data_IF_039512549923
#
_entry.id   IF_039512549923
#
_cell.length_a   1.000
_cell.length_b   1.000
_cell.length_c   1.000
_cell.angle_alpha   90.00
_cell.angle_beta   90.00
_cell.angle_gamma   90.00
#
_symmetry.space_group_name_H-M   'P 1'
#
loop_
_entity.id
_entity.type
_entity.pdbx_description
1 polymer ?
#
# COMPACT_ATOMS: atom_id res chain seq x y z
N UNK A 1 -1.43 -23.33 12.08
CA UNK A 1 -3.17 -23.62 11.25
C UNK A 1 -4.18 -22.96 11.83
N UNK A 2 -5.28 -22.38 10.92
CA UNK A 2 -6.41 -21.50 11.39
C UNK A 2 -7.00 -22.40 11.92
N UNK A 3 -7.83 -22.05 13.15
CA UNK A 3 -9.25 -22.78 13.87
C UNK A 3 -10.11 -22.08 14.01
N UNK A 4 -11.46 -22.60 13.69
CA UNK A 4 -12.30 -22.18 14.30
C UNK A 4 -13.14 -22.22 15.57
N UNK A 5 -13.07 -21.72 16.65
CA UNK A 5 -13.12 -21.73 18.00
C UNK A 5 -14.40 -20.94 17.96
N UNK A 6 -15.80 -21.33 19.16
CA UNK A 6 -16.60 -21.11 19.48
C UNK A 6 -16.38 -20.09 20.55
N UNK A 7 -16.70 -19.00 20.79
CA UNK A 7 -16.40 -18.05 22.02
C UNK A 7 -16.49 -18.56 23.26
N UNK A 8 -17.82 -19.43 23.68
CA UNK A 8 -17.36 -19.96 24.81
C UNK A 8 -16.42 -20.93 25.23
N UNK A 9 -16.05 -22.25 23.83
CA UNK A 9 -14.78 -22.57 23.98
C UNK A 9 -13.29 -21.91 24.69
N UNK A 10 -13.49 -20.65 24.22
CA UNK A 10 -12.34 -19.90 23.87
C UNK A 10 -12.34 -19.55 25.61
N UNK A 11 -13.45 -19.12 26.49
CA UNK A 11 -13.46 -18.07 27.12
C UNK A 11 -13.85 -19.35 28.87
N UNK A 12 -13.98 -20.69 28.30
CA UNK A 12 -14.37 -21.72 29.44
C UNK A 12 -12.87 -22.47 29.55
N UNK A 13 -12.30 -22.81 28.55
CA UNK A 13 -11.16 -23.45 28.34
C UNK A 13 -9.79 -22.86 28.18
N UNK A 14 -9.72 -21.53 27.33
CA UNK A 14 -8.40 -20.98 26.93
C UNK A 14 -8.08 -20.15 27.96
N UNK A 15 -9.16 -18.80 27.84
CA UNK A 15 -8.66 -17.87 28.42
C UNK A 15 -10.09 -17.60 29.90
N UNK A 16 -10.38 -18.04 30.58
CA UNK A 16 -10.95 -18.13 31.65
C UNK A 16 -10.95 -16.54 32.02
N UNK A 17 -12.23 -15.53 31.75
CA UNK A 17 -12.27 -14.31 32.43
C UNK A 17 -12.03 -13.15 31.56
N UNK A 18 -12.00 -13.86 30.08
CA UNK A 18 -11.45 -12.71 28.94
C UNK A 18 -12.85 -12.06 28.81
N UNK A 19 -14.05 -11.97 29.07
CA UNK A 19 -15.16 -11.70 28.90
C UNK A 19 -15.47 -10.62 29.74
N UNK A 20 -14.85 -10.37 31.07
CA UNK A 20 -14.83 -9.62 31.54
C UNK A 20 -13.64 -9.08 31.80
N UNK A 21 -12.67 -8.69 30.49
CA UNK A 21 -11.71 -7.48 30.65
C UNK A 21 -11.62 -7.17 29.54
N UNK A 22 -12.36 -6.09 29.64
CA UNK A 22 -12.81 -4.56 28.63
C UNK A 22 -11.41 -3.39 27.99
N UNK A 23 -10.17 -4.32 28.58
CA UNK A 23 -9.09 -3.87 28.15
C UNK A 23 -8.43 -4.59 27.57
N UNK A 24 -9.46 -5.94 26.61
CA UNK A 24 -8.14 -6.53 25.96
C UNK A 24 -9.08 -6.23 24.54
N UNK A 25 -7.88 -5.77 23.49
CA UNK A 25 -8.34 -5.72 21.86
C UNK A 25 -7.73 -6.02 21.58
N UNK A 26 -7.51 -7.44 21.31
CA UNK A 26 -6.76 -8.70 20.60
C UNK A 26 -7.50 -8.81 19.51
N UNK A 27 -8.82 -8.40 19.38
CA UNK A 27 -10.08 -9.67 18.88
C UNK A 27 -10.59 -8.68 17.57
N UNK A 28 -10.57 -9.03 16.75
CA UNK A 28 -11.17 -8.25 15.37
C UNK A 28 -12.65 -8.79 15.39
N UNK A 29 -13.68 -6.77 15.85
CA UNK A 29 -15.01 -7.48 15.71
C UNK A 29 -16.04 -7.13 14.29
N UNK A 30 -16.88 -8.14 13.97
CA UNK A 30 -17.66 -7.17 12.79
C UNK A 30 -18.97 -7.61 13.43
N UNK A 31 -19.52 -6.53 13.12
CA UNK A 31 -21.00 -6.25 13.74
C UNK A 31 -22.04 -5.93 12.43
N UNK A 32 -23.17 -6.52 12.40
CA UNK A 32 -23.92 -6.54 11.09
C UNK A 32 -24.65 -5.54 11.91
N UNK A 33 -25.34 -4.48 11.16
CA UNK A 33 -26.02 -3.71 11.20
C UNK A 33 -27.58 -3.86 10.64
N UNK A 34 -28.77 -3.41 10.69
CA UNK A 34 -30.38 -3.58 10.17
C UNK A 34 -29.84 -2.59 8.97
N UNK A 35 -30.46 -2.96 7.97
CA UNK A 35 -30.52 -2.37 6.67
C UNK A 35 -30.67 -1.03 6.83
N UNK A 36 -30.26 -0.12 5.99
CA UNK A 36 -30.22 1.72 6.14
C UNK A 36 -29.92 1.98 7.13
N UNK A 37 -29.41 1.26 8.39
CA UNK A 37 -28.87 1.91 9.96
C UNK A 37 -27.63 2.93 9.31
N UNK A 38 -27.74 3.92 10.04
CA UNK A 38 -26.58 4.78 9.78
C UNK A 38 -25.49 4.39 10.88
N UNK A 39 -24.42 3.88 10.29
CA UNK A 39 -23.20 3.51 11.55
C UNK A 39 -22.40 4.67 12.20
N UNK A 40 -22.70 5.84 11.74
CA UNK A 40 -22.11 6.85 12.46
C UNK A 40 -22.80 7.17 13.69
N UNK A 41 -24.39 7.31 13.33
CA UNK A 41 -24.87 7.62 14.68
C UNK A 41 -25.43 6.33 15.51
N UNK A 42 -24.36 5.25 15.55
CA UNK A 42 -24.12 4.41 16.41
C UNK A 42 -22.66 4.37 17.07
N UNK A 43 -21.50 5.05 15.91
CA UNK A 43 -20.38 4.96 16.48
C UNK A 43 -20.45 6.47 17.40
N UNK A 44 -21.15 7.02 17.31
CA UNK A 44 -21.16 8.45 18.39
C UNK A 44 -22.03 8.02 19.89
N UNK A 45 -22.42 6.99 19.66
CA UNK A 45 -22.93 6.31 21.15
C UNK A 45 -21.97 5.31 21.75
N UNK A 46 -20.65 5.26 21.23
CA UNK A 46 -19.72 4.00 21.29
C UNK A 46 -18.69 4.82 23.18
N UNK A 47 -18.74 6.34 22.83
CA UNK A 47 -18.36 7.02 24.35
C UNK A 47 -18.98 6.84 25.45
N UNK A 48 -20.29 7.20 25.35
CA UNK A 48 -20.98 6.78 26.33
C UNK A 48 -21.08 5.42 27.24
N UNK A 49 -21.42 4.91 25.79
CA UNK A 49 -21.01 2.99 25.96
C UNK A 49 -19.88 2.60 26.83
N UNK A 50 -18.72 3.18 26.52
CA UNK A 50 -17.71 2.26 27.00
C UNK A 50 -17.34 3.24 28.74
N UNK A 51 -18.12 4.18 28.83
CA UNK A 51 -17.90 4.85 30.16
C UNK A 51 -18.91 4.12 31.24
N UNK A 52 -20.43 3.56 30.70
CA UNK A 52 -20.77 2.79 31.34
C UNK A 52 -20.59 1.65 31.93
N UNK A 53 -20.03 1.06 30.40
CA UNK A 53 -19.30 -0.51 30.86
C UNK A 53 -18.23 -0.66 31.37
N UNK A 54 -16.58 0.20 31.63
CA UNK A 54 -15.32 0.42 31.42
C UNK A 54 -14.89 1.75 32.01
N UNK A 55 -15.44 2.84 32.28
CA UNK A 55 -15.41 4.10 32.75
C UNK A 55 -14.86 3.96 34.53
N UNK A 56 -14.82 3.49 35.07
CA UNK A 56 -14.23 2.83 36.26
C UNK A 56 -12.70 2.75 36.22
N UNK A 57 -12.49 1.56 35.32
CA UNK A 57 -11.29 1.03 34.99
C UNK A 57 -10.81 2.07 33.63
N UNK A 58 -10.93 2.34 33.47
CA UNK A 58 -10.70 3.39 32.07
C UNK A 58 -9.83 5.03 32.68
N UNK A 59 -10.77 5.37 33.82
CA UNK A 59 -10.29 6.24 35.01
C UNK A 59 -9.34 5.78 35.84
N UNK A 60 -9.00 4.67 36.34
CA UNK A 60 -8.24 3.79 37.16
C UNK A 60 -6.51 3.28 36.52
N UNK A 61 -6.81 3.39 35.44
CA UNK A 61 -6.13 2.85 33.93
C UNK A 61 -5.19 3.87 33.23
N UNK A 62 -5.93 5.43 33.60
CA UNK A 62 -5.96 6.38 32.93
C UNK A 62 -5.88 6.44 31.25
N UNK A 63 -6.78 5.48 30.96
CA UNK A 63 -6.59 4.91 29.52
C UNK A 63 -7.87 5.08 29.09
N UNK A 64 -8.43 5.71 27.79
CA UNK A 64 -9.40 6.24 26.99
C UNK A 64 -9.26 5.35 25.98
N UNK A 65 -9.76 3.89 25.63
CA UNK A 65 -10.40 3.54 24.58
C UNK A 65 -11.24 4.43 24.12
N UNK A 66 -11.27 4.33 22.52
CA UNK A 66 -12.04 4.29 21.25
C UNK A 66 -12.46 3.61 20.50
N UNK A 67 -14.07 3.06 20.64
CA UNK A 67 -14.14 2.15 19.29
C UNK A 67 -14.69 2.98 18.15
N UNK A 68 -14.79 2.64 17.12
CA UNK A 68 -14.66 3.12 15.45
C UNK A 68 -15.80 1.79 14.82
N UNK A 69 -16.45 2.69 13.85
CA UNK A 69 -16.96 1.61 12.68
C UNK A 69 -16.16 1.54 11.40
N UNK A 70 -16.09 0.75 10.87
CA UNK A 70 -15.69 0.60 9.05
C UNK A 70 -16.35 -0.04 8.55
N UNK A 71 -17.05 0.32 7.99
CA UNK A 71 -18.06 -0.45 6.34
C UNK A 71 -16.91 -1.27 6.36
N UNK A 72 -17.64 -2.86 6.16
CA UNK A 72 -16.65 -3.99 5.78
C UNK A 72 -15.88 -3.70 4.21
N UNK A 73 -16.88 -3.00 3.35
CA UNK A 73 -16.33 -3.00 1.86
C UNK A 73 -15.28 -1.91 2.03
N UNK A 74 -14.45 -1.01 2.80
CA UNK A 74 -14.31 0.12 2.90
C UNK A 74 -12.82 -0.23 3.33
N UNK A 75 -13.04 -1.26 4.42
CA UNK A 75 -11.73 -2.19 5.04
C UNK A 75 -10.52 -1.98 4.73
N UNK A 76 -10.36 -2.96 2.95
CA UNK A 76 -9.41 -3.42 2.35
C UNK A 76 -8.39 -2.16 1.79
N UNK A 77 -9.23 -0.85 1.37
CA UNK A 77 -8.42 -0.14 0.65
C UNK A 77 -8.27 1.26 1.59
N UNK A 78 -9.39 1.61 2.60
CA UNK A 78 -9.54 2.97 3.22
C UNK A 78 -8.80 2.36 4.86
N UNK A 79 -8.93 1.47 5.25
CA UNK A 79 -8.44 1.16 6.70
C UNK A 79 -7.39 1.30 6.90
N UNK A 80 -6.98 2.74 8.29
CA UNK A 80 -5.73 2.92 8.35
C UNK A 80 -4.99 2.26 9.67
N UNK A 81 -6.27 1.05 10.37
CA UNK A 81 -6.16 0.96 11.50
C UNK A 81 -5.46 -0.81 11.43
N UNK A 82 -4.64 -1.22 12.17
CA UNK A 82 -4.01 -2.34 12.11
C UNK A 82 -5.40 -3.39 12.23
N UNK A 83 -4.54 -4.63 11.90
CA UNK A 83 -5.13 -6.22 12.06
C UNK A 83 -5.80 -6.99 10.90
N UNK A 84 -5.66 -5.70 9.87
CA UNK A 84 -6.09 -7.00 8.20
C UNK A 84 -4.73 -6.31 7.51
N UNK A 85 -4.50 -7.27 5.85
CA UNK A 85 -4.05 -7.08 5.02
C UNK A 85 -4.80 -5.50 4.60
N UNK A 86 -4.17 -4.53 4.69
CA UNK A 86 -4.75 -3.55 4.01
C UNK A 86 -3.93 -3.39 2.52
N UNK A 87 -4.94 -2.74 1.24
CA UNK A 87 -4.06 -2.43 0.55
C UNK A 87 -4.55 -0.57 0.48
N UNK A 88 -3.16 -0.22 -0.24
CA UNK A 88 -3.75 1.45 -0.11
C UNK A 88 -4.32 2.14 -1.49
N UNK A 89 -5.39 2.68 -1.04
CA UNK A 89 -5.96 3.38 -2.41
C UNK A 89 -5.26 4.12 -3.19
N UNK A 90 -4.02 5.13 -2.86
CA UNK A 90 -3.34 5.61 -2.73
C UNK A 90 -2.84 4.54 -4.34
N UNK A 91 -2.72 3.63 -4.22
CA UNK A 91 -1.76 1.98 -5.08
C UNK A 91 -3.27 2.47 -6.27
N UNK A 92 -4.65 2.56 -6.45
CA UNK A 92 -5.39 2.44 -7.34
C UNK A 92 -5.27 3.44 -7.98
N UNK A 93 -4.66 5.03 -7.21
CA UNK A 93 -4.99 6.52 -7.93
C UNK A 93 -4.13 6.30 -8.50
N UNK A 94 -2.57 5.70 -7.99
CA UNK A 94 -1.43 6.04 -9.15
C UNK A 94 -1.40 5.45 -10.37
N UNK A 95 -1.62 3.59 -10.02
CA UNK A 95 -2.37 3.06 -11.26
C UNK A 95 -3.57 4.05 -11.99
N UNK A 96 -4.30 4.35 -12.24
CA UNK A 96 -5.25 4.61 -12.50
C UNK A 96 -4.53 5.83 -13.21
N UNK A 97 -3.68 6.87 -12.44
CA UNK A 97 -3.38 7.94 -13.42
C UNK A 97 -2.19 7.31 -14.32
N UNK A 98 -1.57 6.61 -14.01
CA UNK A 98 -0.80 5.73 -15.15
C UNK A 98 -1.32 5.26 -16.43
N UNK A 99 -2.11 4.45 -16.32
CA UNK A 99 -2.95 4.37 -17.20
C UNK A 99 -3.83 5.18 -18.03
N UNK A 100 -4.20 6.40 -17.54
CA UNK A 100 -4.90 7.10 -18.21
C UNK A 100 -3.96 8.26 -19.01
N UNK A 101 -2.64 8.61 -18.65
CA UNK A 101 -1.53 9.18 -19.28
C UNK A 101 -0.76 8.25 -20.55
N UNK A 102 -0.65 6.94 -20.19
CA UNK A 102 -0.30 5.85 -21.07
C UNK A 102 -1.45 6.13 -22.24
N UNK A 103 -2.56 5.88 -22.02
CA UNK A 103 -3.60 5.91 -22.99
C UNK A 103 -3.64 7.49 -23.48
N UNK A 104 -3.61 8.55 -22.97
CA UNK A 104 -3.18 9.48 -23.73
C UNK A 104 -2.71 9.81 -24.83
N UNK A 105 -1.30 9.54 -24.63
CA UNK A 105 -0.01 9.15 -24.92
C UNK A 105 -0.20 8.69 -26.51
N UNK A 106 -1.24 7.35 -26.38
CA UNK A 106 -1.44 6.37 -27.40
C UNK A 106 -2.30 7.12 -28.17
N UNK A 107 -3.20 8.04 -27.80
CA UNK A 107 -4.30 8.87 -28.59
C UNK A 107 -3.65 9.69 -29.34
N UNK A 108 -2.41 10.65 -28.66
CA UNK A 108 -1.87 11.58 -29.29
C UNK A 108 -1.09 11.27 -30.39
N UNK A 109 -0.49 9.73 -30.36
CA UNK A 109 0.37 9.46 -30.81
C UNK A 109 -0.28 8.68 -32.19
N UNK A 110 -1.83 8.53 -32.08
CA UNK A 110 -2.34 7.69 -32.81
C UNK A 110 -3.01 8.84 -33.60
N UNK A 111 -3.55 10.17 -33.30
CA UNK A 111 -3.52 11.15 -34.01
C UNK A 111 -2.51 11.87 -34.95
N UNK A 112 -1.65 12.16 -34.56
CA UNK A 112 -0.62 12.42 -35.20
C UNK A 112 -0.35 11.25 -36.19
N UNK A 113 0.07 10.34 -36.28
CA UNK A 113 0.10 9.62 -37.24
C UNK A 113 -1.19 9.55 -38.52
N UNK A 114 -2.17 9.25 -37.72
CA UNK A 114 -3.40 9.62 -38.93
C UNK A 114 -3.03 10.52 -39.47
N UNK A 115 -3.60 12.19 -39.14
CA UNK A 115 -3.06 12.96 -39.69
C UNK A 115 -2.09 13.26 -40.98
N UNK A 116 -0.54 12.30 -40.30
CA UNK A 116 0.40 11.94 -41.11
C UNK A 116 -0.52 11.84 -42.67
N UNK A 117 -0.70 10.68 -42.29
CA UNK A 117 -1.47 9.23 -43.70
C UNK A 117 -2.55 10.24 -44.91
N UNK A 118 -3.53 11.32 -43.94
CA UNK A 118 -4.49 12.09 -44.35
C UNK A 118 -3.54 13.02 -45.34
N UNK A 119 -2.46 13.50 -45.47
CA UNK A 119 -2.14 14.28 -46.23
C UNK A 119 -1.70 13.37 -47.46
N UNK A 120 -1.27 12.83 -47.41
CA UNK A 120 -1.23 11.21 -48.29
C UNK A 120 -2.25 11.36 -49.22
N UNK A 121 -3.56 11.11 -48.45
CA UNK A 121 -4.72 11.08 -49.07
C UNK A 121 -5.50 11.94 -49.48
N UNK A 122 -4.95 13.41 -49.82
CA UNK A 122 -5.33 14.62 -49.81
C UNK A 122 -5.57 14.74 -51.22
N UNK A 123 -4.92 14.54 -52.40
CA UNK A 123 -5.46 13.87 -53.30
C UNK A 123 -6.46 13.36 -54.29
N UNK A 124 -6.67 12.28 -53.16
CA UNK A 124 -7.67 11.20 -53.14
C UNK A 124 -8.86 12.18 -53.29
N UNK A 125 -8.58 12.61 -51.97
CA UNK A 125 -9.97 13.52 -51.28
C UNK A 125 -10.37 15.08 -52.39
N UNK A 126 -9.84 14.95 -52.72
CA UNK A 126 -9.43 16.32 -54.03
C UNK A 126 -10.26 16.04 -54.84
N UNK A 127 -9.75 14.80 -55.63
CA UNK A 127 -10.84 14.27 -57.01
C UNK A 127 -11.85 14.07 -56.19
N UNK A 128 -12.63 13.28 -55.30
CA UNK A 128 -13.72 12.64 -54.69
C UNK A 128 -14.40 14.16 -55.06
N UNK A 129 -14.19 15.11 -54.49
CA UNK A 129 -14.73 16.67 -54.10
C UNK A 129 -15.33 17.48 -55.41
N UNK A 130 -14.51 17.18 -56.28
CA UNK A 130 -14.51 17.82 -57.80
C UNK A 130 -15.97 16.92 -58.70
N UNK A 131 -15.55 15.41 -58.15
CA UNK A 131 -16.47 14.79 -58.91
C UNK A 131 -18.08 14.20 -58.17
N UNK A 132 -18.11 15.47 -56.90
CA UNK A 132 -19.24 16.11 -56.38
C UNK A 132 -19.65 15.51 -54.89
N UNK A 133 -18.40 14.74 -54.04
CA UNK A 133 -18.63 14.11 -53.22
C UNK A 133 -18.57 15.18 -51.74
N UNK A 134 -19.69 14.99 -51.22
CA UNK A 134 -20.22 15.79 -50.26
C UNK A 134 -18.90 15.38 -48.90
N UNK A 135 -18.62 17.20 -48.23
CA UNK A 135 -18.09 16.89 -47.02
C UNK A 135 -18.23 16.40 -46.03
N UNK A 136 -19.61 15.93 -45.90
CA UNK A 136 -19.66 15.17 -44.78
C UNK A 136 -19.67 13.51 -44.96
N UNK A 137 -20.29 13.14 -46.10
CA UNK A 137 -19.69 11.74 -46.79
C UNK A 137 -18.21 11.19 -46.64
N UNK A 138 -17.77 12.41 -46.61
CA UNK A 138 -16.04 12.50 -46.56
C UNK A 138 -15.79 12.25 -45.11
N UNK A 139 -16.15 12.89 -44.11
CA UNK A 139 -15.68 12.77 -42.88
C UNK A 139 -16.48 11.37 -42.23
N UNK A 140 -17.66 11.10 -42.40
CA UNK A 140 -18.61 9.63 -41.84
C UNK A 140 -17.51 8.49 -42.30
N UNK A 141 -16.68 8.04 -43.67
CA UNK A 141 -15.82 7.63 -43.75
C UNK A 141 -14.52 7.44 -42.85
N UNK A 142 -13.69 8.20 -42.53
CA UNK A 142 -12.59 8.96 -41.92
C UNK A 142 -12.88 8.22 -40.51
N UNK A 143 -14.32 8.67 -39.72
CA UNK A 143 -14.34 8.73 -38.34
C UNK A 143 -14.85 6.96 -38.67
N UNK A 144 -15.49 6.34 -39.44
CA UNK A 144 -15.39 4.91 -39.57
C UNK A 144 -14.70 4.08 -39.58
N UNK A 145 -13.29 4.46 -40.74
CA UNK A 145 -12.30 3.63 -40.76
C UNK A 145 -11.66 3.98 -39.53
N UNK A 146 -11.46 5.03 -38.55
CA UNK A 146 -10.75 5.34 -37.42
C UNK A 146 -11.47 4.13 -36.05
N UNK A 147 -13.04 4.05 -36.04
CA UNK A 147 -13.55 3.51 -35.07
C UNK A 147 -13.23 2.17 -35.27
N UNK A 148 -13.37 1.29 -36.52
CA UNK A 148 -12.79 0.18 -37.07
C UNK A 148 -11.91 -0.72 -36.51
N UNK A 149 -10.36 0.76 -37.24
CA UNK A 149 -9.74 0.07 -36.55
C UNK A 149 -9.43 0.30 -34.69
N UNK A 150 -9.76 1.07 -34.45
CA UNK A 150 -9.85 0.92 -32.61
C UNK A 150 -10.64 -0.16 -32.51
N UNK A 151 -11.75 -0.79 -33.18
CA UNK A 151 -12.20 -1.40 -32.24
C UNK A 151 -11.86 -2.84 -32.90
N UNK A 152 -10.93 -3.36 -33.72
CA UNK A 152 -9.76 -4.47 -34.04
C UNK A 152 -8.51 -4.15 -33.00
N UNK A 153 -8.20 -3.43 -32.50
CA UNK A 153 -7.05 -3.18 -31.83
C UNK A 153 -7.49 -3.51 -30.33
N UNK A 154 -8.76 -2.67 -30.11
CA UNK A 154 -9.66 -3.17 -28.77
C UNK A 154 -9.91 -4.98 -28.77
N UNK A 155 -10.36 -5.69 -29.90
CA UNK A 155 -10.08 -7.01 -29.24
C UNK A 155 -8.81 -7.73 -29.45
N UNK A 156 -7.92 -7.33 -30.03
CA UNK A 156 -6.57 -7.59 -30.10
C UNK A 156 -6.27 -7.63 -28.69
N UNK A 157 -6.09 -6.39 -28.08
CA UNK A 157 -5.96 -6.32 -26.64
C UNK A 157 -6.25 -7.17 -25.50
N UNK A 158 -7.80 -7.55 -25.86
CA UNK A 158 -8.45 -8.16 -24.77
C UNK A 158 -8.03 -9.68 -24.66
N UNK A 159 -7.27 -10.05 -26.30
CA UNK A 159 -7.14 -11.53 -25.78
C UNK A 159 -5.41 -11.22 -25.40
N UNK A 160 -4.89 -10.35 -26.19
CA UNK A 160 -3.41 -10.14 -25.48
C UNK A 160 -3.44 -10.01 -24.00
N UNK A 161 -4.48 -9.23 -23.63
CA UNK A 161 -4.54 -9.05 -21.83
C UNK A 161 -4.94 -10.16 -21.01
N UNK A 162 -5.78 -11.29 -21.51
CA UNK A 162 -6.19 -12.88 -21.24
C UNK A 162 -4.69 -13.45 -21.50
N UNK A 163 -3.76 -13.35 -22.22
CA UNK A 163 -3.04 -13.93 -22.10
C UNK A 163 -1.79 -13.70 -21.62
N UNK A 164 -1.31 -12.24 -21.31
CA UNK A 164 -0.98 -11.80 -20.08
C UNK A 164 -1.01 -11.94 -18.17
N UNK A 165 -2.14 -12.20 -18.50
CA UNK A 165 -2.89 -12.11 -16.92
C UNK A 165 -2.37 -13.38 -16.06
N UNK A 166 -1.72 -15.07 -16.52
CA UNK A 166 -1.34 -15.59 -15.82
C UNK A 166 -0.06 -15.41 -15.54
N UNK A 167 0.68 -14.27 -16.36
CA UNK A 167 2.27 -13.89 -15.99
C UNK A 167 2.02 -12.89 -14.80
N UNK A 168 1.14 -12.25 -15.23
CA UNK A 168 0.95 -10.93 -14.39
C UNK A 168 0.41 -11.38 -12.54
N UNK A 169 -0.33 -12.82 -12.90
CA UNK A 169 -0.51 -13.08 -11.40
C UNK A 169 0.54 -13.73 -10.71
N UNK A 170 1.56 -14.53 -11.81
CA UNK A 170 2.85 -15.00 -10.40
C UNK A 170 3.68 -14.03 -9.96
N UNK A 171 3.75 -12.70 -10.93
CA UNK A 171 5.24 -11.50 -11.07
C UNK A 171 4.55 -10.76 -9.77
N UNK A 172 3.25 -10.70 -9.84
CA UNK A 172 2.36 -9.72 -8.42
C UNK A 172 1.74 -10.55 -7.23
N UNK A 173 2.38 -11.96 -6.90
CA UNK A 173 1.33 -12.71 -6.20
C UNK A 173 0.35 -12.36 -5.94
N UNK A 174 -0.67 -12.48 -6.71
CA UNK A 174 -2.35 -11.77 -6.43
C UNK A 174 -3.09 -12.76 -7.14
N UNK A 175 -4.08 -13.07 -6.57
CA UNK A 175 -5.33 -14.03 -6.91
C UNK A 175 -6.23 -12.49 -7.46
N UNK A 176 -6.71 -12.48 -9.25
CA UNK A 176 -6.92 -11.22 -9.44
C UNK A 176 -8.25 -12.13 -10.41
N UNK A 177 -9.61 -11.33 -9.81
CA UNK A 177 -11.12 -11.42 -9.66
C UNK A 177 -10.95 -11.95 -11.90
N UNK A 178 -11.53 -12.75 -12.68
CA UNK A 178 -11.72 -12.66 -13.88
C UNK A 178 -13.12 -11.92 -13.90
N UNK A 179 -13.71 -11.44 -13.30
CA UNK A 179 -14.41 -10.87 -13.16
C UNK A 179 -14.67 -9.72 -14.16
N UNK A 180 -13.25 -8.86 -14.80
CA UNK A 180 -13.10 -7.95 -16.08
C UNK A 180 -13.77 -8.67 -17.52
N UNK A 181 -13.53 -9.46 -17.05
CA UNK A 181 -13.59 -10.38 -19.02
C UNK A 181 -14.99 -11.15 -18.66
N UNK A 182 -15.31 -11.38 -17.06
CA UNK A 182 -16.94 -12.08 -17.35
C UNK A 182 -17.85 -11.74 -17.53
N UNK A 183 -17.61 -10.18 -16.55
CA UNK A 183 -18.91 -9.32 -16.44
C UNK A 183 -19.69 -8.38 -17.81
N UNK A 184 -20.57 -8.83 -18.19
CA UNK A 184 -20.99 -7.98 -19.57
C UNK A 184 -20.93 -6.34 -18.95
N UNK A 185 -21.34 -5.93 -17.64
CA UNK A 185 -20.90 -4.05 -17.90
C UNK A 185 -19.98 -4.25 -17.58
N UNK A 186 -18.51 -4.73 -17.11
CA UNK A 186 -17.18 -4.08 -17.10
C UNK A 186 -16.67 -4.21 -18.87
N UNK A 187 -17.28 -5.08 -19.83
CA UNK A 187 -16.79 -5.62 -21.53
C UNK A 187 -17.53 -3.80 -22.03
N UNK A 188 -19.09 -3.56 -21.55
CA UNK A 188 -19.63 -2.86 -22.45
C UNK A 188 -19.15 -1.59 -21.83
N UNK A 189 -18.39 -1.13 -21.07
CA UNK A 189 -17.74 0.11 -20.68
C UNK A 189 -16.04 0.00 -21.03
N UNK A 190 -15.72 -1.09 -21.69
CA UNK A 190 -13.93 -0.97 -22.01
C UNK A 190 -14.88 -0.78 -23.78
N UNK A 191 -15.20 -1.13 -24.12
CA UNK A 191 -16.16 -1.48 -25.69
C UNK A 191 -16.36 0.22 -25.76
N UNK A 192 -17.62 0.79 -24.96
CA UNK A 192 -17.85 2.38 -24.69
C UNK A 192 -16.18 2.90 -25.04
N UNK A 193 -15.69 3.24 -24.18
CA UNK A 193 -14.13 3.65 -24.18
C UNK A 193 -13.43 3.36 -25.13
N UNK A 194 -13.27 1.85 -26.18
CA UNK A 194 -12.44 2.14 -27.65
C UNK A 194 -13.30 2.84 -28.32
N UNK A 195 -14.56 2.85 -28.74
CA UNK A 195 -15.44 3.62 -29.83
C UNK A 195 -15.23 4.90 -29.12
N UNK A 196 -15.45 6.05 -28.42
CA UNK A 196 -14.64 7.03 -28.03
C UNK A 196 -13.39 7.34 -28.72
N UNK A 197 -12.29 6.84 -28.21
CA UNK A 197 -11.03 6.85 -28.05
C UNK A 197 -10.77 6.94 -30.48
N UNK A 198 -11.63 5.98 -31.12
CA UNK A 198 -11.62 5.83 -32.42
C UNK A 198 -12.58 7.13 -32.57
N UNK A 199 -13.24 7.72 -32.46
CA UNK A 199 -14.44 8.82 -32.85
C UNK A 199 -13.44 9.99 -32.61
N UNK A 200 -12.48 10.42 -31.56
CA UNK A 200 -11.52 10.88 -31.00
C UNK A 200 -10.65 11.33 -32.01
N UNK A 201 -10.04 10.30 -32.02
CA UNK A 201 -9.12 9.66 -32.85
C UNK A 201 -9.31 10.28 -34.86
N UNK A 202 -10.40 10.10 -34.97
CA UNK A 202 -10.97 9.55 -36.43
C UNK A 202 -11.51 11.25 -36.71
N UNK A 203 -12.17 12.40 -35.87
CA UNK A 203 -12.53 13.61 -35.73
C UNK A 203 -11.62 14.69 -36.02
N UNK A 204 -10.33 14.68 -35.76
CA UNK A 204 -9.13 15.62 -36.16
C UNK A 204 -9.23 15.68 -37.67
N UNK A 205 -8.52 14.44 -37.97
CA UNK A 205 -8.60 13.95 -39.78
C UNK A 205 -9.67 14.57 -40.93
N UNK A 206 -10.79 13.78 -40.14
CA UNK A 206 -11.68 14.24 -40.61
C UNK A 206 -12.26 15.30 -40.89
N UNK A 207 -12.53 16.78 -39.61
CA UNK A 207 -12.16 17.80 -39.74
C UNK A 207 -11.34 18.80 -40.95
N UNK A 208 -10.10 18.35 -40.64
CA UNK A 208 -8.62 18.86 -41.84
C UNK A 208 -9.20 18.58 -43.30
N UNK A 209 -9.00 17.07 -43.51
CA UNK A 209 -9.58 16.84 -44.86
C UNK A 209 -10.99 17.48 -45.58
N UNK A 210 -12.22 17.16 -44.76
CA UNK A 210 -13.02 17.96 -45.44
C UNK A 210 -13.09 18.87 -45.81
N UNK A 211 -12.69 19.80 -44.76
CA UNK A 211 -12.51 21.40 -44.96
C UNK A 211 -11.64 21.74 -46.04
N UNK A 212 -10.57 20.99 -47.09
CA UNK A 212 -9.65 21.54 -47.94
C UNK A 212 -10.65 22.04 -49.28
N UNK A 213 -10.27 22.78 -50.12
CA UNK A 213 -9.90 23.67 -51.41
C UNK A 213 -9.64 22.83 -52.08
N UNK A 214 -10.55 22.03 -53.28
CA UNK A 214 -9.84 21.32 -53.92
C UNK A 214 -8.69 21.86 -55.42
N UNK A 215 -9.21 23.22 -55.71
CA UNK A 215 -8.02 24.00 -56.44
C UNK A 215 -7.05 24.01 -55.62
N UNK A 216 -6.73 24.66 -54.52
CA UNK A 216 -5.20 23.98 -53.83
C UNK A 216 -4.65 23.29 -54.15
N UNK A 217 -5.10 22.24 -53.85
CA UNK A 217 -4.81 20.20 -54.01
C UNK A 217 -4.44 19.67 -55.36
N UNK A 218 -4.76 20.14 -56.21
CA UNK A 218 -4.88 20.24 -57.64
C UNK A 218 -3.51 20.90 -58.04
N UNK A 219 -3.15 22.37 -57.82
CA UNK A 219 -2.35 23.12 -58.01
C UNK A 219 -0.85 22.78 -57.32
N UNK A 220 -1.35 21.50 -57.18
CA UNK A 220 0.34 21.39 -55.96
C UNK A 220 0.80 22.12 -55.14
N UNK A 221 0.05 23.45 -54.69
CA UNK A 221 0.23 24.26 -53.20
C UNK A 221 0.03 23.58 -51.94
N UNK A 222 0.62 23.07 -51.64
CA UNK A 222 0.33 22.20 -50.29
C UNK A 222 1.01 23.44 -49.78
N UNK A 223 0.05 24.64 -49.03
CA UNK A 223 -0.19 25.02 -47.24
C UNK A 223 -0.69 24.31 -46.21
N UNK A 224 0.17 23.13 -45.83
CA UNK A 224 -0.43 22.79 -45.02
C UNK A 224 -0.74 24.00 -43.81
N UNK A 225 -2.23 23.67 -43.70
CA UNK A 225 -2.63 24.97 -42.97
C UNK A 225 -1.77 25.15 -41.47
N UNK A 226 -1.49 26.32 -41.19
CA UNK A 226 -0.95 26.47 -40.15
C UNK A 226 -1.01 26.32 -38.74
N UNK A 227 -2.96 26.23 -38.29
CA UNK A 227 -3.66 25.94 -37.77
C UNK A 227 -3.23 24.53 -36.97
N UNK A 228 -3.26 24.01 -38.73
CA UNK A 228 -3.31 22.16 -38.17
C UNK A 228 -1.65 21.99 -37.62
N UNK A 229 -0.63 22.79 -38.08
CA UNK A 229 1.01 22.59 -37.30
C UNK A 229 0.92 23.12 -36.31
N UNK A 230 0.10 23.91 -35.52
CA UNK A 230 0.22 24.27 -34.25
C UNK A 230 -0.20 23.56 -33.19
N UNK A 231 -1.50 22.64 -33.71
CA UNK A 231 -2.20 22.21 -32.89
C UNK A 231 -1.28 21.10 -33.40
N UNK A 232 -0.27 20.16 -33.60
CA UNK A 232 0.10 18.80 -33.94
C UNK A 232 1.64 18.94 -33.18
N UNK A 233 2.27 20.08 -33.30
CA UNK A 233 3.24 20.66 -32.39
C UNK A 233 2.89 20.82 -31.07
N UNK A 234 1.62 21.13 -30.76
CA UNK A 234 1.38 21.31 -29.49
C UNK A 234 0.92 20.06 -28.56
N UNK A 235 0.46 19.00 -29.23
CA UNK A 235 0.26 17.41 -29.10
C UNK A 235 1.69 16.60 -28.68
N UNK A 236 2.44 17.06 -29.72
CA UNK A 236 3.55 16.12 -29.71
C UNK A 236 4.36 16.94 -28.50
N UNK A 237 4.16 17.87 -28.29
CA UNK A 237 5.02 18.64 -27.26
C UNK A 237 4.29 18.26 -25.90
N UNK A 238 3.29 18.21 -25.51
CA UNK A 238 2.45 17.66 -24.34
C UNK A 238 2.65 16.12 -24.16
N UNK A 239 3.19 15.16 -24.94
CA UNK A 239 2.84 13.73 -25.20
C UNK A 239 4.06 13.71 -25.11
N UNK A 240 5.43 14.38 -25.55
CA UNK A 240 6.51 14.39 -24.76
C UNK A 240 6.60 14.76 -23.83
N UNK A 241 6.29 15.63 -23.08
CA UNK A 241 6.14 16.52 -22.01
C UNK A 241 5.85 15.61 -20.35
N UNK A 242 4.63 14.43 -21.21
CA UNK A 242 4.05 13.65 -20.10
C UNK A 242 5.32 12.39 -20.01
N UNK A 243 5.93 12.13 -20.98
CA UNK A 243 6.57 10.50 -21.38
C UNK A 243 7.43 11.10 -20.19
N UNK A 244 8.12 12.48 -20.11
CA UNK A 244 9.93 12.80 -19.50
C UNK A 244 8.91 12.90 -17.95
N UNK A 245 8.23 13.44 -17.54
CA UNK A 245 7.23 13.50 -16.61
C UNK A 245 7.28 11.43 -15.61
N UNK A 246 6.58 10.88 -16.85
CA UNK A 246 6.79 9.03 -16.15
C UNK A 246 8.38 8.90 -16.14
N UNK A 247 9.13 8.90 -17.14
CA UNK A 247 10.29 8.51 -16.94
C UNK A 247 11.06 8.64 -15.41
N UNK A 248 11.11 10.46 -15.14
CA UNK A 248 11.30 11.08 -13.74
C UNK A 248 10.94 10.59 -12.76
N UNK A 249 9.81 10.39 -12.58
CA UNK A 249 8.46 9.89 -11.73
C UNK A 249 9.18 8.18 -11.96
N UNK A 250 9.31 7.56 -12.11
CA UNK A 250 10.36 6.22 -12.29
C UNK A 250 11.47 6.14 -11.89
N UNK A 251 12.49 6.94 -12.16
CA UNK A 251 13.78 7.12 -11.84
C UNK A 251 13.32 7.52 -10.00
N UNK A 252 12.62 8.83 -10.13
CA UNK A 252 12.94 9.02 -8.58
C UNK A 252 12.18 7.40 -7.62
N UNK A 253 10.81 7.00 -8.38
CA UNK A 253 10.30 6.00 -7.45
C UNK A 253 11.71 4.58 -7.27
N UNK A 254 12.66 4.28 -7.86
CA UNK A 254 13.83 3.49 -8.34
C UNK A 254 14.48 3.81 -7.32
N UNK A 255 15.07 5.46 -7.11
CA UNK A 255 16.10 5.76 -5.90
C UNK A 255 15.42 5.69 -4.76
N UNK A 256 14.24 6.07 -4.51
CA UNK A 256 13.55 5.92 -3.19
C UNK A 256 13.33 4.21 -2.57
N UNK A 257 13.21 3.26 -3.56
CA UNK A 257 12.95 2.05 -3.54
C UNK A 257 14.42 1.84 -3.31
N UNK A 258 15.35 2.04 -3.97
CA UNK A 258 16.94 1.59 -3.05
C UNK A 258 17.70 2.58 -1.65
N UNK A 259 16.88 3.48 -2.03
CA UNK A 259 17.38 4.13 -0.74
C UNK A 259 16.57 3.69 0.34
N UNK A 260 15.32 3.44 0.53
CA UNK A 260 14.75 2.53 1.16
C UNK A 260 15.44 0.90 1.94
N UNK A 261 16.20 0.58 0.62
CA UNK A 261 16.56 -0.95 0.44
C UNK A 261 18.16 -0.43 1.90
N UNK A 262 18.76 0.51 0.84
CA UNK A 262 20.04 0.75 1.84
C UNK A 262 20.30 1.43 2.81
N UNK A 263 19.17 2.01 3.22
CA UNK A 263 18.95 3.01 4.54
C UNK A 263 19.23 2.27 5.54
N UNK A 264 20.46 2.76 6.44
CA UNK A 264 20.67 1.61 7.72
C UNK A 264 19.47 1.89 9.00
N UNK A 265 19.13 0.85 9.44
CA UNK A 265 17.44 0.79 9.91
C UNK A 265 18.05 0.86 11.58
N UNK A 266 19.38 0.96 11.63
CA UNK A 266 19.93 1.24 13.17
C UNK A 266 19.93 -0.21 14.19
N UNK A 267 19.62 -1.41 13.03
CA UNK A 267 19.85 -2.81 13.27
C UNK A 267 20.73 -3.56 11.96
N UNK A 268 21.34 -4.70 11.90
CA UNK A 268 22.05 -5.37 10.78
C UNK A 268 20.67 -6.38 10.45
N UNK A 269 20.46 -6.37 9.22
CA UNK A 269 19.28 -7.68 8.38
C UNK A 269 19.91 -8.40 7.67
N UNK A 270 21.53 -8.19 7.23
CA UNK A 270 22.23 -8.63 5.93
C UNK A 270 22.19 -10.33 6.65
N UNK A 271 22.19 -11.31 6.05
CA UNK A 271 22.53 -12.52 5.84
C UNK A 271 21.80 -13.18 6.90
N UNK A 272 20.55 -12.81 7.57
CA UNK A 272 19.66 -13.31 8.64
C UNK A 272 18.50 -13.94 8.19
N UNK A 273 18.66 -14.78 8.70
CA UNK A 273 17.76 -16.09 8.41
C UNK A 273 16.41 -16.14 9.17
N UNK A 274 15.54 -15.91 9.05
CA UNK A 274 14.17 -15.78 10.10
C UNK A 274 13.62 -17.11 10.17
N UNK A 275 13.40 -18.19 11.05
CA UNK A 275 13.02 -19.23 11.04
C UNK A 275 11.86 -19.36 12.19
N UNK A 276 10.02 -19.34 11.74
CA UNK A 276 9.10 -19.22 12.11
C UNK A 276 8.63 -20.42 13.30
N UNK A 277 8.92 -20.77 14.43
CA UNK A 277 8.78 -21.85 15.27
C UNK A 277 7.40 -22.21 15.39
N UNK A 278 6.72 -21.47 15.52
CA UNK A 278 5.33 -20.73 15.56
C UNK A 278 4.63 -21.45 16.83
N UNK A 279 5.91 -21.58 18.12
CA UNK A 279 5.89 -21.21 19.34
C UNK A 279 5.80 -22.71 19.92
N UNK A 280 6.54 -23.68 19.13
CA UNK A 280 7.32 -25.21 18.90
C UNK A 280 8.32 -25.08 20.34
N UNK A 281 7.61 -26.22 21.07
CA UNK A 281 8.47 -26.65 22.47
C UNK A 281 10.13 -26.67 22.08
N UNK A 282 9.70 -27.09 21.66
CA UNK A 282 11.87 -27.67 20.69
C UNK A 282 11.98 -26.80 20.24
N UNK A 283 11.76 -25.37 20.14
CA UNK A 283 12.57 -24.48 19.60
C UNK A 283 13.73 -23.82 20.29
N UNK A 284 13.96 -24.32 21.66
CA UNK A 284 15.15 -23.84 22.04
C UNK A 284 16.31 -25.17 21.66
N UNK A 285 16.05 -26.43 21.69
CA UNK A 285 16.87 -27.60 21.32
C UNK A 285 17.20 -27.61 19.88
N UNK A 286 16.30 -26.99 18.71
CA UNK A 286 16.55 -26.47 17.87
C UNK A 286 17.71 -25.21 17.83
N UNK A 287 17.37 -24.32 18.29
CA UNK A 287 18.78 -23.62 18.11
C UNK A 287 20.35 -23.29 18.46
N UNK A 288 20.14 -24.65 19.84
CA UNK A 288 21.00 -25.35 20.24
C UNK A 288 21.70 -26.03 19.20
N UNK A 289 21.26 -27.31 18.55
CA UNK A 289 21.69 -27.38 17.23
C UNK A 289 22.11 -26.91 16.21
N UNK A 290 21.61 -25.76 15.70
CA UNK A 290 21.99 -24.42 14.70
C UNK A 290 23.42 -24.14 14.88
N UNK A 291 23.45 -23.31 15.95
CA UNK A 291 24.25 -22.56 16.71
C UNK A 291 25.50 -23.59 16.69
N UNK A 292 25.93 -24.60 16.88
CA UNK A 292 26.70 -25.78 16.58
C UNK A 292 27.60 -25.93 15.37
N UNK A 293 26.91 -25.43 13.73
CA UNK A 293 26.24 -25.49 12.63
C UNK A 293 27.84 -24.49 12.08
N UNK A 294 28.30 -25.07 11.25
CA UNK A 294 29.78 -24.41 10.83
C UNK A 294 29.40 -23.26 9.79
N UNK A 295 29.36 -22.49 9.61
CA UNK A 295 28.82 -21.08 8.68
C UNK A 295 28.23 -19.81 9.70
N UNK A 296 27.41 -20.57 10.69
CA UNK A 296 26.62 -19.66 11.71
C UNK A 296 27.30 -18.77 12.77
N UNK A 297 27.49 -17.82 12.58
CA UNK A 297 28.03 -16.55 13.02
C UNK A 297 27.28 -16.79 14.65
N UNK A 298 25.51 -16.15 14.93
CA UNK A 298 24.90 -16.46 16.17
C UNK A 298 23.57 -16.50 15.81
N UNK A 299 23.32 -17.20 16.79
CA UNK A 299 21.63 -17.24 17.15
C UNK A 299 20.91 -16.91 17.98
N UNK A 300 19.69 -16.57 18.00
CA UNK A 300 18.92 -15.76 18.79
C UNK A 300 17.30 -15.90 18.42
N UNK A 301 16.72 -16.27 19.48
CA UNK A 301 15.25 -16.56 20.08
C UNK A 301 14.72 -15.35 20.31
N UNK A 302 13.72 -15.21 19.78
CA UNK A 302 12.68 -13.92 19.76
C UNK A 302 11.28 -14.09 19.54
N UNK A 303 9.93 -13.41 19.69
CA UNK A 303 9.04 -13.39 20.09
C UNK A 303 8.50 -12.62 18.47
N UNK A 304 9.55 -11.56 18.19
CA UNK A 304 9.30 -10.77 17.02
C UNK A 304 11.10 -10.17 16.58
N UNK A 305 11.15 -9.96 15.00
CA UNK A 305 12.25 -9.34 14.70
C UNK A 305 11.96 -7.80 14.74
N UNK A 306 13.24 -7.14 14.67
CA UNK A 306 12.93 -5.31 14.58
C UNK A 306 11.98 -5.42 13.35
N UNK A 307 10.90 -4.25 13.78
CA UNK A 307 10.30 -3.60 12.65
C UNK A 307 8.99 -5.00 12.38
N UNK A 308 9.07 -5.85 12.66
CA UNK A 308 7.85 -6.75 13.12
C UNK A 308 6.66 -6.61 13.99
N UNK A 309 5.57 -6.55 13.74
CA UNK A 309 4.48 -6.83 14.59
C UNK A 309 4.62 -7.29 15.80
N UNK A 310 4.24 -6.62 16.44
CA UNK A 310 4.08 -6.87 18.60
C UNK A 310 2.77 -6.56 18.86
N UNK A 311 2.56 -7.11 19.92
CA UNK A 311 1.29 -7.24 20.92
C UNK A 311 2.22 -5.71 22.06
N UNK A 312 1.45 -5.03 21.87
CA UNK A 312 1.16 -3.50 23.03
C UNK A 312 0.84 -4.35 24.12
N UNK A 313 1.70 -3.60 25.12
CA UNK A 313 1.61 -4.01 26.37
C UNK A 313 1.89 -3.01 27.37
N UNK A 314 0.37 -2.64 27.97
CA UNK A 314 0.29 -1.99 29.47
C UNK A 314 1.48 -2.04 30.03
N UNK A 315 1.76 -1.10 30.62
CA UNK A 315 3.29 -0.72 31.12
C UNK A 315 3.42 0.22 31.79
N UNK A 316 3.77 -0.12 33.08
CA UNK A 316 3.77 1.44 34.33
C UNK A 316 5.49 1.33 34.63
N UNK A 317 5.61 2.69 34.07
CA UNK A 317 7.33 3.15 34.58
C UNK A 317 7.40 4.17 35.38
N UNK A 318 8.58 4.31 36.07
CA UNK A 318 8.69 5.11 36.93
C UNK A 318 9.05 6.60 35.90
N UNK A 319 8.42 7.70 35.97
CA UNK A 319 8.83 8.77 35.61
C UNK A 319 9.76 9.60 36.17
N UNK A 320 10.32 10.66 35.61
CA UNK A 320 11.00 11.57 36.06
C UNK A 320 10.88 11.98 37.84
N UNK A 321 9.23 12.50 37.76
CA UNK A 321 9.06 12.47 39.51
C UNK A 321 8.61 11.58 40.12
N UNK A 322 8.97 10.04 40.16
CA UNK A 322 9.08 9.56 40.87
C UNK A 322 7.79 8.19 40.69
N UNK A 323 6.89 9.31 40.11
CA UNK A 323 5.36 8.51 39.54
C UNK A 323 5.24 7.28 38.40
N UNK A 324 4.69 6.37 39.09
CA UNK A 324 4.52 5.12 38.03
C UNK A 324 3.54 5.84 36.94
N UNK A 325 4.27 6.06 35.91
CA UNK A 325 3.28 6.73 34.48
C UNK A 325 3.00 5.51 34.15
N UNK A 326 1.55 5.23 33.28
CA UNK A 326 1.12 4.48 32.34
C UNK A 326 1.25 4.94 30.95
N UNK A 327 2.05 3.23 29.86
CA UNK A 327 2.13 3.83 28.36
C UNK A 327 1.64 2.31 28.17
N UNK A 328 1.48 2.73 27.32
CA UNK A 328 1.20 1.71 25.87
C UNK A 328 2.30 0.69 25.14
N UNK A 329 3.22 0.10 25.18
CA UNK A 329 4.42 -0.13 24.48
C UNK A 329 4.47 -1.54 23.83
N UNK A 330 5.15 -1.28 22.56
CA UNK A 330 5.35 -2.50 22.10
C UNK A 330 6.87 -3.12 22.63
N UNK A 331 6.24 -4.53 22.92
CA UNK A 331 7.09 -5.31 23.79
C UNK A 331 8.10 -6.41 22.99
N UNK A 332 9.37 -6.40 22.34
CA UNK A 332 9.99 -7.94 22.20
C UNK A 332 10.50 -8.65 23.39
N UNK A 333 9.95 -10.09 23.24
CA UNK A 333 10.52 -10.89 24.36
C UNK A 333 11.56 -11.68 23.50
N UNK A 334 13.17 -11.34 24.36
CA UNK A 334 14.07 -11.56 23.10
C UNK A 334 14.69 -12.32 24.58
N UNK A 335 15.84 -13.04 23.79
CA UNK A 335 17.20 -14.05 24.55
C UNK A 335 18.15 -12.63 24.52
N UNK A 336 19.59 -13.48 25.53
CA UNK A 336 20.64 -12.52 25.45
C UNK A 336 21.41 -11.98 24.33
N UNK A 337 21.32 -12.64 23.56
CA UNK A 337 21.90 -12.84 22.05
C UNK A 337 21.33 -12.37 20.89
N UNK A 338 20.29 -12.06 21.13
CA UNK A 338 19.28 -10.62 20.07
C UNK A 338 19.82 -9.31 19.84
N UNK A 339 20.07 -8.42 21.10
CA UNK A 339 20.60 -7.45 21.02
C UNK A 339 22.14 -6.90 20.56
N UNK A 340 23.08 -8.74 20.60
CA UNK A 340 24.41 -8.19 19.78
C UNK A 340 24.38 -9.08 18.33
N UNK A 341 23.51 -9.81 18.43
CA UNK A 341 22.88 -10.82 16.89
C UNK A 341 22.78 -9.76 15.69
N UNK A 342 21.90 -8.59 16.67
CA UNK A 342 21.37 -7.55 15.75
C UNK A 342 22.06 -6.13 15.19
N UNK A 343 23.00 -6.23 16.08
CA UNK A 343 24.12 -5.12 16.53
C UNK A 343 23.04 -4.07 16.82
N UNK A 344 22.25 -4.24 17.72
CA UNK A 344 21.42 -2.90 18.26
C UNK A 344 22.74 -2.01 18.53
N UNK A 345 22.62 -0.82 19.05
CA UNK A 345 23.38 -0.01 20.04
C UNK A 345 22.25 0.25 21.05
N UNK A 346 23.90 0.22 22.04
CA UNK A 346 23.33 0.41 23.59
C UNK A 346 23.90 2.09 23.21
N UNK A 347 22.80 2.76 23.94
CA UNK A 347 23.73 3.95 24.42
C UNK A 347 23.50 4.33 25.64
N UNK A 348 22.78 3.59 26.57
CA UNK A 348 23.12 4.06 28.24
C UNK A 348 22.85 2.40 28.55
N UNK A 349 22.85 2.57 29.57
CA UNK A 349 23.44 0.99 30.66
C UNK A 349 24.02 0.14 29.75
N UNK A 350 22.98 -1.45 29.82
CA UNK A 350 23.88 -2.26 29.19
C UNK A 350 22.65 -3.03 28.54
N UNK A 351 22.68 -4.09 27.65
CA UNK A 351 22.28 -5.26 27.20
C UNK A 351 21.73 -6.25 28.12
N UNK A 352 20.87 -7.49 28.17
CA UNK A 352 20.49 -8.39 28.77
C UNK A 352 22.52 -9.48 28.64
N UNK A 353 22.48 -9.87 29.56
CA UNK A 353 23.47 -11.02 30.31
C UNK A 353 23.13 -12.07 31.08
N UNK A 354 24.32 -13.22 30.37
CA UNK A 354 23.64 -14.22 31.82
C UNK A 354 24.23 -14.26 32.84
N UNK A 355 24.93 -13.46 32.92
CA UNK A 355 26.01 -12.90 34.40
C UNK A 355 24.91 -12.62 35.65
N UNK A 356 23.69 -11.82 34.78
CA UNK A 356 22.61 -11.49 35.74
C UNK A 356 22.03 -12.32 35.92
N UNK A 357 21.30 -13.38 37.00
CA UNK A 357 20.34 -14.24 36.70
C UNK A 357 19.05 -13.43 36.78
N UNK A 358 18.73 -11.85 37.16
CA UNK A 358 17.63 -11.41 37.64
C UNK A 358 17.41 -11.04 36.06
N UNK A 359 18.08 -10.80 35.20
CA UNK A 359 17.50 -10.54 33.70
C UNK A 359 16.53 -11.32 33.24
N UNK A 360 16.19 -12.23 33.35
CA UNK A 360 15.39 -13.26 32.96
C UNK A 360 14.10 -12.94 33.66
N UNK A 361 13.88 -12.29 34.82
CA UNK A 361 12.72 -11.83 35.46
C UNK A 361 12.24 -10.34 35.76
N UNK A 362 13.62 -9.60 36.23
CA UNK A 362 13.21 -8.57 36.63
C UNK A 362 13.98 -7.31 35.82
N UNK A 363 13.89 -7.20 34.46
CA UNK A 363 14.97 -6.73 33.85
C UNK A 363 14.16 -6.48 32.75
N UNK A 364 14.37 -4.90 31.70
CA UNK A 364 13.94 -4.26 31.01
C UNK A 364 14.79 -3.50 30.02
N UNK A 365 14.53 -3.42 28.62
CA UNK A 365 15.56 -2.36 27.82
C UNK A 365 14.58 -1.78 27.06
N UNK A 366 14.92 -0.49 27.14
CA UNK A 366 14.16 0.40 25.95
C UNK A 366 14.75 1.16 25.24
N UNK A 367 13.80 1.93 24.24
CA UNK A 367 14.79 2.78 23.31
C UNK A 367 14.86 3.96 23.69
N UNK A 368 15.28 4.82 23.06
CA UNK A 368 15.12 6.10 23.11
C UNK A 368 13.86 7.19 23.03
N UNK A 369 12.63 6.73 22.14
CA UNK A 369 11.32 6.75 22.06
C UNK A 369 10.55 6.78 23.41
N UNK A 370 11.01 5.51 23.99
CA UNK A 370 10.72 5.51 25.75
C UNK A 370 11.06 6.32 26.41
N UNK A 371 12.29 6.81 26.62
CA UNK A 371 12.90 7.41 27.22
C UNK A 371 12.40 9.00 27.22
N UNK A 372 11.87 9.78 25.86
CA UNK A 372 11.34 10.58 25.81
C UNK A 372 9.93 10.72 26.03
N UNK A 373 9.28 9.58 25.55
CA UNK A 373 7.47 9.22 25.92
C UNK A 373 7.28 9.44 27.55
N UNK A 374 8.29 9.32 28.53
CA UNK A 374 8.09 8.75 29.99
C UNK A 374 8.64 10.45 30.39
N UNK A 375 9.48 12.03 29.44
CA UNK A 375 10.39 12.83 29.94
C UNK A 375 11.28 12.73 30.46
N UNK A 376 11.78 12.06 30.20
CA UNK A 376 13.64 11.66 30.76
C UNK A 376 14.36 12.68 29.69
N UNK A 377 15.28 13.64 30.29
CA UNK A 377 16.03 14.39 29.38
C UNK A 377 17.46 13.73 29.24
N UNK A 378 17.92 12.60 29.43
CA UNK A 378 18.99 11.59 29.22
C UNK A 378 18.60 10.35 28.96
N UNK A 379 19.00 9.21 28.22
CA UNK A 379 19.02 8.05 28.53
C UNK A 379 19.73 7.58 29.30
N UNK A 380 20.49 7.81 30.28
CA UNK A 380 21.05 7.72 31.33
C UNK A 380 19.92 7.36 33.11
N UNK A 381 19.29 8.37 32.74
CA UNK A 381 18.50 9.22 33.64
C UNK A 381 17.45 7.37 34.17
N UNK A 382 17.13 6.61 33.04
CA UNK A 382 16.14 6.17 33.44
C UNK A 382 16.66 4.88 33.35
N UNK A 383 18.37 4.24 33.63
CA UNK A 383 18.63 3.29 34.31
C UNK A 383 18.58 2.77 35.70
N UNK A 384 17.80 1.65 35.91
CA UNK A 384 17.75 1.74 37.53
C UNK A 384 16.06 2.26 37.82
N UNK A 385 15.76 2.54 36.51
CA UNK A 385 14.11 2.41 37.24
C UNK A 385 12.91 1.72 37.13
N UNK A 386 12.08 1.80 37.94
CA UNK A 386 11.06 1.04 38.38
C UNK A 386 10.25 0.45 37.13
N UNK A 387 9.72 -0.77 36.62
CA UNK A 387 8.72 -0.67 35.74
C UNK A 387 7.71 -1.99 36.54
N UNK A 388 6.92 -2.02 36.31
CA UNK A 388 5.33 -3.03 36.44
C UNK A 388 4.95 -3.54 34.59
N UNK A 389 4.68 -4.40 34.64
CA UNK A 389 4.11 -5.27 33.15
C UNK A 389 3.69 -6.61 33.45
N UNK A 390 2.37 -6.66 33.18
CA UNK A 390 1.54 -8.15 33.06
C UNK A 390 2.52 -8.43 34.66
N UNK A 391 2.15 -8.08 35.70
CA UNK A 391 2.42 -8.87 37.12
C UNK A 391 3.95 -9.21 37.47
N UNK A 392 4.87 -8.87 36.34
CA UNK A 392 6.04 -8.41 36.41
C UNK A 392 6.65 -7.33 37.12
N UNK A 393 7.52 -6.94 37.91
CA UNK A 393 7.86 -5.64 38.52
C UNK A 393 9.65 -5.87 38.39
N UNK A 394 10.39 -4.82 38.00
CA UNK A 394 11.76 -5.31 37.61
C UNK A 394 12.23 -3.68 37.54
N UNK A 395 13.71 -3.72 37.50
CA UNK A 395 14.33 -1.87 36.92
C UNK A 395 14.48 -2.12 35.50
N UNK A 396 15.06 -1.23 34.65
CA UNK A 396 15.31 -0.62 33.82
C UNK A 396 17.10 -1.03 33.42
N UNK A 397 17.58 -1.81 32.45
CA UNK A 397 18.84 -1.85 32.34
C UNK A 397 19.54 -1.15 31.86
N UNK A 398 19.24 -1.10 30.32
CA UNK A 398 19.68 -0.27 28.96
C UNK A 398 18.57 0.18 28.31
N UNK A 399 19.52 1.32 27.78
CA UNK A 399 18.82 1.64 26.66
C UNK A 399 19.03 1.65 25.41
N UNK A 400 18.62 1.19 24.37
CA UNK A 400 18.88 0.81 22.89
C UNK A 400 18.65 2.12 21.69
N UNK A 401 19.77 2.66 20.85
CA UNK A 401 19.30 3.30 19.47
C UNK A 401 17.61 3.04 19.16
N UNK A 402 16.98 4.37 19.22
CA UNK A 402 15.67 3.67 17.85
C UNK A 402 16.63 3.12 16.71
N UNK A 403 15.55 2.30 16.12
CA UNK A 403 15.74 1.55 14.31
C UNK A 403 14.60 2.23 13.82
N UNK A 404 14.59 2.73 12.67
CA UNK A 404 13.63 3.34 11.45
C UNK A 404 13.44 2.40 10.60
#
# INVERSE_FOLDING_TARGET
>A
GDVLLSMTTITQKFAAGIDDQWGNYGLNAFVMLKPNADYKALEKKFPAFLEQKNGAEMKKSQMYPTLFLEPLRDVYLYSVRGGSKTANISNVYIFSIIAIFILVIACINFVNLTTARSVERAKEVGIRKVVGALKFQLGRQFIVESVLLCLIAFLLSLVASALMLPLFKSLAGKQISPGIFTDPVNILQLLIAAVLIGLLAGLYPAWVLSSFKPITVLKGRFSTSVRGIVLRKGLVVAQFTISIALIIATIIVYRQMNFMREHDLGFNKDQVLVVNTSGDKERFALNLAIKDMPGIKSTTLSSSVPGGNNPAAYSEMENPKGDLQIANLDVYFIDYDYIPSYQIKVIAGRAFSKEFGTDTSAAMVVNEAVVKLLGYQSPKDIIGKRFRQWGREGQVIGVVKNFN
#
